data_IF_893026778546
#
_entry.id   IF_893026778546
#
_cell.length_a   1.000
_cell.length_b   1.000
_cell.length_c   1.000
_cell.angle_alpha   90.00
_cell.angle_beta   90.00
_cell.angle_gamma   90.00
#
_symmetry.space_group_name_H-M   'P 1'
#
loop_
_entity.id
_entity.type
_entity.pdbx_description
1 polymer ?
#
# COMPACT_ATOMS: atom_id res chain seq x y z
N UNK A 1 14.29 -1.96 14.15
CA UNK A 1 14.62 -0.89 13.35
C UNK A 1 15.35 0.34 13.73
N UNK A 2 15.97 1.54 13.07
CA UNK A 2 16.75 2.49 13.34
C UNK A 2 15.53 3.87 13.27
N UNK A 3 14.30 3.50 12.60
CA UNK A 3 13.05 3.71 13.11
C UNK A 3 12.81 3.79 14.64
N UNK A 4 12.53 2.22 15.20
CA UNK A 4 12.36 2.14 16.25
C UNK A 4 13.41 3.03 17.53
N UNK A 5 14.29 3.39 16.65
CA UNK A 5 15.28 4.10 17.80
C UNK A 5 15.61 5.69 18.05
N UNK A 6 14.97 6.02 16.79
CA UNK A 6 14.70 7.68 16.71
C UNK A 6 13.48 8.24 17.56
N UNK A 7 13.39 9.28 17.70
CA UNK A 7 12.55 10.15 18.52
C UNK A 7 10.78 10.28 17.43
N UNK A 8 11.02 11.69 16.93
CA UNK A 8 10.90 12.36 16.25
C UNK A 8 11.15 12.38 14.60
N UNK A 9 10.95 11.57 13.68
CA UNK A 9 11.31 11.68 12.11
C UNK A 9 10.17 11.69 11.23
N UNK A 10 10.75 12.42 10.31
CA UNK A 10 9.98 12.19 9.01
C UNK A 10 10.66 11.65 7.85
N UNK A 11 9.42 10.03 7.39
CA UNK A 11 10.35 10.09 5.98
C UNK A 11 9.04 10.39 5.08
N UNK A 12 10.05 10.93 3.56
CA UNK A 12 9.20 11.15 2.41
C UNK A 12 9.66 10.03 1.33
N UNK A 13 9.03 9.22 0.87
CA UNK A 13 9.16 7.58 0.02
C UNK A 13 8.05 8.20 -0.59
N UNK A 14 7.58 6.61 -1.28
CA UNK A 14 6.42 6.16 -2.10
C UNK A 14 5.77 5.44 -1.47
N UNK A 15 4.56 4.90 -2.53
CA UNK A 15 3.35 4.53 -1.99
C UNK A 15 3.81 2.53 -1.54
N UNK A 16 4.39 2.28 -2.18
CA UNK A 16 4.54 1.04 -1.77
C UNK A 16 5.84 0.79 -0.63
N UNK A 17 6.72 1.71 -0.41
CA UNK A 17 7.28 2.20 1.10
C UNK A 17 6.76 1.94 2.26
N UNK A 18 6.18 2.72 1.88
CA UNK A 18 4.87 3.76 2.72
C UNK A 18 3.88 2.37 3.12
N UNK A 19 3.44 1.63 2.79
CA UNK A 19 2.73 0.61 2.84
C UNK A 19 3.29 -0.61 3.73
N UNK A 20 4.70 -0.87 3.42
CA UNK A 20 5.72 -1.80 4.40
C UNK A 20 5.54 -0.32 5.66
N UNK A 21 6.00 0.22 5.88
CA UNK A 21 6.20 0.70 6.85
C UNK A 21 4.76 1.03 7.68
N UNK A 22 3.91 1.49 6.90
CA UNK A 22 2.47 1.04 7.68
C UNK A 22 2.19 0.01 8.31
N UNK A 23 2.21 -1.38 7.45
CA UNK A 23 2.01 -2.24 7.70
C UNK A 23 2.68 -2.89 9.28
N UNK A 24 4.01 -2.48 9.39
CA UNK A 24 4.84 -3.08 10.30
C UNK A 24 4.38 -2.33 11.70
N UNK A 25 4.21 -1.21 11.60
CA UNK A 25 3.37 -0.48 12.73
C UNK A 25 2.13 -0.72 13.03
N UNK A 26 0.86 -1.30 11.95
CA UNK A 26 -0.05 -1.32 12.41
C UNK A 26 -0.02 -3.14 12.55
N UNK A 27 0.89 -3.69 12.83
CA UNK A 27 0.67 -5.30 12.13
C UNK A 27 -0.48 -5.96 11.48
N UNK A 28 -0.22 -5.86 9.96
CA UNK A 28 -0.83 -5.91 8.74
C UNK A 28 -0.28 -7.48 8.20
N UNK A 29 -1.21 -7.91 8.04
CA UNK A 29 -0.70 -9.03 7.10
C UNK A 29 0.12 -8.65 5.67
N UNK A 30 0.84 -9.86 5.21
CA UNK A 30 1.01 -9.55 3.62
C UNK A 30 0.26 -9.91 2.45
N UNK A 31 -1.50 -9.89 2.57
CA UNK A 31 -2.10 -10.06 2.05
C UNK A 31 -2.81 -8.90 2.00
N UNK A 32 -2.83 -8.17 3.04
CA UNK A 32 -3.28 -6.36 3.47
C UNK A 32 -2.49 -5.45 2.89
N UNK A 33 -1.28 -5.89 3.07
CA UNK A 33 0.24 -4.80 3.20
C UNK A 33 -0.01 -4.17 1.62
N UNK A 34 0.01 -4.58 0.34
CA UNK A 34 -0.04 -4.37 -0.69
C UNK A 34 -0.86 -3.32 -1.43
N UNK A 35 -2.17 -3.60 -0.13
CA UNK A 35 -3.34 -2.63 -0.14
C UNK A 35 -3.74 -1.99 0.68
N UNK A 36 -2.59 -1.49 1.09
CA UNK A 36 -3.32 -0.37 2.17
C UNK A 36 -3.02 1.08 1.62
N UNK A 37 -4.18 1.57 1.79
CA UNK A 37 -4.20 3.20 1.28
C UNK A 37 -2.99 4.18 2.13
N UNK A 38 -2.66 4.65 1.60
CA UNK A 38 -1.72 5.98 1.10
C UNK A 38 -1.86 7.09 0.04
N UNK A 39 -3.00 7.92 0.57
CA UNK A 39 -3.22 8.87 -0.31
C UNK A 39 -2.14 9.43 -0.59
N UNK A 40 -2.27 10.50 -1.84
CA UNK A 40 -0.86 11.73 -2.36
C UNK A 40 -1.65 12.86 -1.31
N UNK A 41 -0.68 13.61 -0.86
CA UNK A 41 -0.54 14.60 0.16
C UNK A 41 -1.28 14.84 1.35
N UNK A 42 -1.30 13.52 2.16
CA UNK A 42 -1.76 13.39 3.32
C UNK A 42 -0.41 13.16 3.74
N UNK A 43 -0.28 13.56 5.20
CA UNK A 43 0.80 12.97 6.20
C UNK A 43 -0.10 12.40 7.20
N UNK A 44 0.92 10.68 7.26
CA UNK A 44 0.33 10.05 8.28
C UNK A 44 1.35 9.86 9.34
N UNK A 45 0.73 10.36 10.52
CA UNK A 45 1.33 10.69 11.92
C UNK A 45 1.07 8.92 12.52
N UNK A 46 2.33 8.59 13.05
CA UNK A 46 2.33 7.22 13.71
C UNK A 46 2.84 7.43 15.55
N UNK A 47 1.71 7.25 16.44
CA UNK A 47 2.17 7.32 17.53
C UNK A 47 2.21 5.81 17.89
N UNK A 48 3.39 5.43 18.35
CA UNK A 48 3.72 4.22 19.13
C UNK A 48 2.95 3.84 20.52
N UNK A 49 1.99 3.32 20.78
CA UNK A 49 1.96 3.02 22.10
C UNK A 49 1.82 1.65 22.54
N UNK A 50 2.70 1.18 24.07
CA UNK A 50 2.48 -0.31 24.49
C UNK A 50 2.50 -1.16 23.80
N UNK A 51 1.31 -1.74 22.89
CA UNK A 51 0.45 -2.73 22.43
C UNK A 51 -0.21 -2.25 21.18
N UNK A 52 0.19 -0.65 20.58
CA UNK A 52 -0.69 -0.31 19.67
C UNK A 52 0.27 0.26 19.27
N UNK A 53 -0.65 1.18 18.15
CA UNK A 53 0.09 2.08 17.01
C UNK A 53 -1.26 3.27 16.39
N UNK A 54 -1.23 4.54 17.28
CA UNK A 54 -2.21 5.20 16.39
C UNK A 54 -1.83 6.00 15.42
N UNK A 55 -2.93 5.81 14.35
CA UNK A 55 -2.53 6.59 12.86
C UNK A 55 -3.68 7.71 13.18
N UNK A 56 -3.00 8.82 12.91
CA UNK A 56 -3.51 10.28 12.40
C UNK A 56 -3.53 10.49 11.01
N UNK A 57 -4.23 10.83 10.12
CA UNK A 57 -4.01 11.30 8.65
C UNK A 57 -4.23 12.85 8.68
N UNK A 58 -3.16 13.85 8.05
CA UNK A 58 -3.63 14.89 7.49
C UNK A 58 -3.62 15.04 6.03
N UNK A 59 -4.79 15.88 6.20
CA UNK A 59 -4.94 15.86 4.50
C UNK A 59 -4.20 17.22 4.28
N UNK A 60 -3.28 18.13 3.58
CA UNK A 60 -3.34 19.12 2.79
C UNK A 60 -4.35 19.21 2.10
N UNK A 61 -4.79 20.67 1.99
CA UNK A 61 -5.59 21.24 0.93
C UNK A 61 -5.08 21.38 -0.16
N UNK A 62 -5.10 20.40 -1.31
CA UNK A 62 -3.87 20.44 -2.45
C UNK A 62 -4.83 18.91 -3.17
N UNK A 63 -4.92 19.45 -4.41
CA UNK A 63 -5.36 17.82 -5.04
C UNK A 63 -4.66 17.46 -5.49
N UNK A 64 -5.36 16.29 -5.56
CA UNK A 64 -3.90 14.98 -6.82
C UNK A 64 -4.45 13.60 -7.06
N UNK A 65 -4.47 12.79 -7.86
CA UNK A 65 -4.99 12.18 -8.36
C UNK A 65 -5.10 10.73 -7.43
N UNK A 66 -6.01 9.65 -7.88
CA UNK A 66 -6.42 8.90 -6.90
C UNK A 66 -4.95 7.35 -7.39
N UNK A 67 -4.36 6.94 -7.05
CA UNK A 67 -3.43 5.97 -7.58
C UNK A 67 -3.52 4.70 -6.94
N UNK A 68 -4.52 4.56 -5.71
CA UNK A 68 -4.98 3.44 -5.24
C UNK A 68 -5.45 2.35 -6.24
N UNK A 69 -5.03 1.25 -6.25
CA UNK A 69 -5.59 0.04 -7.30
C UNK A 69 -6.30 -1.31 -5.89
N UNK A 70 -7.63 -1.48 -6.08
CA UNK A 70 -8.07 -2.61 -5.45
C UNK A 70 -7.80 -3.62 -5.98
N UNK A 71 -8.12 -4.74 -4.95
CA UNK A 71 -7.52 -6.15 -5.03
C UNK A 71 -8.60 -6.85 -6.42
N UNK A 72 -9.56 -6.59 -6.11
CA UNK A 72 -10.85 -7.40 -7.11
C UNK A 72 -10.83 -6.55 -8.61
N UNK A 73 -9.96 -5.57 -9.14
CA UNK A 73 -10.29 -4.62 -10.19
C UNK A 73 -9.86 -5.63 -11.43
N UNK A 74 -11.11 -5.79 -12.17
CA UNK A 74 -10.80 -6.76 -13.50
C UNK A 74 -9.77 -6.38 -14.06
N UNK A 75 -9.20 -7.63 -14.20
CA UNK A 75 -7.51 -7.59 -14.38
C UNK A 75 -7.90 -7.98 -16.31
N UNK A 76 -7.71 -6.85 -17.12
CA UNK A 76 -7.97 -7.05 -18.98
C UNK A 76 -6.93 -7.92 -18.81
N UNK A 77 -6.88 -9.30 -19.02
CA UNK A 77 -6.11 -10.17 -19.83
C UNK A 77 -6.26 -9.92 -20.62
N UNK A 78 -4.99 -8.85 -21.59
CA UNK A 78 -4.54 -9.22 -23.27
C UNK A 78 -3.93 -10.63 -23.18
N UNK A 79 -4.76 -11.14 -22.76
CA UNK A 79 -3.86 -12.65 -23.40
C UNK A 79 -3.36 -12.75 -24.87
N UNK A 80 -2.16 -12.57 -25.62
CA UNK A 80 -1.82 -12.59 -27.07
C UNK A 80 -2.84 -14.03 -27.43
N UNK A 81 -3.51 -13.75 -28.62
CA UNK A 81 -4.66 -14.85 -29.16
C UNK A 81 -3.69 -16.23 -29.29
N UNK A 82 -2.37 -16.19 -29.34
CA UNK A 82 -1.71 -17.17 -29.44
C UNK A 82 -1.27 -17.40 -28.43
N UNK A 83 -1.83 -17.47 -27.23
CA UNK A 83 -2.03 -18.54 -25.99
C UNK A 83 -3.26 -19.44 -25.79
N UNK A 84 -4.10 -18.41 -26.32
CA UNK A 84 -5.56 -19.47 -26.33
C UNK A 84 -5.81 -20.35 -27.13
N UNK A 85 -4.87 -20.62 -28.13
CA UNK A 85 -4.99 -21.73 -29.36
C UNK A 85 -4.40 -22.81 -27.83
N UNK A 86 -3.87 -22.90 -27.30
CA UNK A 86 -2.70 -23.91 -26.41
C UNK A 86 -3.80 -24.31 -25.54
N UNK A 87 -4.46 -24.12 -25.34
CA UNK A 87 -5.23 -24.49 -23.61
C UNK A 87 -6.83 -24.98 -24.31
N UNK A 88 -7.07 -24.82 -25.82
CA UNK A 88 -8.70 -25.74 -26.31
C UNK A 88 -7.90 -26.96 -26.76
N UNK A 89 -6.68 -27.16 -27.24
CA UNK A 89 -6.52 -28.53 -27.80
C UNK A 89 -5.89 -29.77 -26.55
N UNK A 90 -7.16 -29.95 -25.53
CA UNK A 90 -6.55 -30.70 -25.05
C UNK A 90 -8.22 -31.64 -24.23
N UNK A 91 -8.74 -32.10 -25.42
CA UNK A 91 -10.07 -33.47 -25.65
C UNK A 91 -8.88 -34.28 -26.57
#
# INVERSE_FOLDING_TARGET
MELERQSNILVISHQAVLRCILAYFTNKNTEELPYLKVPLHTVIKLTPKAYSCEVEMFKFDIKAVNTYREKNQPVSLKISSSLASLFSNKE
#
